data_IF_169270761475
#
_entry.id   IF_169270761475
#
_cell.length_a   1.000
_cell.length_b   1.000
_cell.length_c   1.000
_cell.angle_alpha   90.00
_cell.angle_beta   90.00
_cell.angle_gamma   90.00
#
_symmetry.space_group_name_H-M   'P 1'
#
loop_
_entity.id
_entity.type
_entity.pdbx_description
1 polymer ?
#
# COMPACT_ATOMS: atom_id res chain seq x y z
N UNK A 1 9.01 -9.76 -7.46
CA UNK A 1 9.88 -9.78 -6.76
C UNK A 1 10.10 -10.72 -6.35
N UNK A 2 11.63 -10.64 -5.64
CA UNK A 2 11.71 -12.66 -4.98
C UNK A 2 10.74 -12.58 -3.41
N UNK A 3 11.09 -13.58 -3.16
CA UNK A 3 10.00 -13.48 -1.56
C UNK A 3 10.89 -13.14 -0.55
N UNK A 4 11.78 -12.63 -0.68
CA UNK A 4 12.28 -11.97 0.49
C UNK A 4 12.03 -10.09 0.56
N UNK A 5 12.13 -9.70 -0.81
CA UNK A 5 11.62 -8.15 -0.79
C UNK A 5 9.84 -8.35 -1.19
N UNK A 6 9.39 -9.33 -1.12
CA UNK A 6 7.70 -9.59 -1.09
C UNK A 6 7.55 -8.99 0.08
N UNK A 7 8.18 -10.29 1.31
CA UNK A 7 7.80 -9.90 2.55
C UNK A 7 8.20 -8.63 2.80
N UNK A 8 9.47 -7.97 2.51
CA UNK A 8 9.74 -6.40 3.34
C UNK A 8 8.51 -5.73 2.90
N UNK A 9 8.29 -5.86 1.74
CA UNK A 9 7.10 -4.90 1.04
C UNK A 9 5.53 -5.07 1.80
N UNK A 10 5.17 -6.43 2.11
CA UNK A 10 4.02 -6.93 2.90
C UNK A 10 3.91 -6.19 4.37
N UNK A 11 5.59 -6.38 4.93
CA UNK A 11 5.55 -5.62 6.66
C UNK A 11 5.32 -4.12 5.78
N UNK A 12 6.26 -3.42 5.16
CA UNK A 12 5.74 -2.07 4.69
C UNK A 12 4.47 -1.21 4.68
N UNK A 13 3.96 -2.44 3.94
CA UNK A 13 2.16 -2.29 3.70
C UNK A 13 1.72 -2.08 4.94
N UNK A 14 2.41 -2.98 5.69
CA UNK A 14 1.27 -3.52 7.38
C UNK A 14 1.55 -1.89 8.16
N UNK A 15 2.72 -1.50 8.42
CA UNK A 15 3.20 -0.29 8.72
C UNK A 15 2.51 0.91 7.93
N UNK A 16 2.48 1.17 7.08
CA UNK A 16 1.88 2.18 6.21
C UNK A 16 0.66 2.10 6.74
N UNK A 17 -0.42 1.01 6.81
CA UNK A 17 -1.81 0.58 7.10
C UNK A 17 -2.03 1.05 8.65
N UNK A 18 -1.11 0.59 9.28
CA UNK A 18 -1.36 0.87 10.66
C UNK A 18 -1.18 2.77 10.74
N UNK A 19 -0.38 3.32 10.02
CA UNK A 19 -0.43 4.71 9.89
C UNK A 19 -1.21 5.54 9.35
N UNK A 20 -2.20 4.76 8.33
CA UNK A 20 -3.37 5.32 8.27
C UNK A 20 -4.76 5.38 8.51
N UNK A 21 -4.58 4.24 9.31
CA UNK A 21 -5.80 4.16 10.58
C UNK A 21 -6.68 5.33 10.82
N UNK A 22 -7.99 5.47 10.56
CA UNK A 22 -8.63 6.46 10.91
C UNK A 22 -8.22 8.09 10.74
N UNK A 23 -7.35 7.75 9.33
CA UNK A 23 -6.88 8.99 8.22
C UNK A 23 -7.47 9.02 7.25
N UNK A 24 -8.43 7.78 6.42
CA UNK A 24 -8.73 7.82 5.18
C UNK A 24 -9.81 8.60 5.51
N UNK A 25 -10.72 9.19 3.76
CA UNK A 25 -11.68 9.87 3.94
C UNK A 25 -12.55 8.59 4.28
N UNK A 26 -13.67 9.30 5.01
CA UNK A 26 -15.07 8.34 4.83
C UNK A 26 -15.60 8.48 2.89
N UNK A 27 -16.09 6.97 3.23
CA UNK A 27 -16.98 6.56 1.49
C UNK A 27 -17.85 6.29 1.68
N UNK A 28 -19.13 6.48 1.16
CA UNK A 28 -20.23 5.97 1.07
C UNK A 28 -20.63 4.42 0.61
N UNK A 29 -19.85 3.89 0.15
CA UNK A 29 -19.24 2.15 0.02
C UNK A 29 -19.19 1.53 1.36
N UNK A 30 -18.56 2.16 2.66
CA UNK A 30 -17.82 1.52 3.58
C UNK A 30 -18.07 2.21 4.52
N UNK A 31 -19.55 2.00 5.13
CA UNK A 31 -20.19 2.56 6.28
C UNK A 31 -19.52 2.30 7.17
N UNK A 32 -18.61 1.52 7.57
CA UNK A 32 -17.70 1.40 8.59
C UNK A 32 -16.30 1.42 8.96
N UNK A 33 -15.99 2.59 7.80
CA UNK A 33 -14.86 2.99 7.68
C UNK A 33 -13.98 2.12 5.95
N UNK A 34 -12.40 2.38 5.76
CA UNK A 34 -12.20 1.67 5.24
C UNK A 34 -10.56 1.13 5.72
N UNK A 35 -10.42 0.07 4.97
CA UNK A 35 -9.49 -1.07 5.82
C UNK A 35 -7.99 -0.57 5.09
N UNK A 36 -7.30 0.31 6.04
CA UNK A 36 -5.88 1.07 5.54
C UNK A 36 -4.92 0.37 4.75
N UNK A 37 -5.07 -0.99 5.43
CA UNK A 37 -4.08 -2.30 4.96
C UNK A 37 -4.12 -2.24 3.23
N UNK A 38 -5.57 -3.08 3.12
CA UNK A 38 -6.41 -3.19 1.91
C UNK A 38 -6.34 -1.99 0.92
N UNK A 39 -6.61 -0.55 0.96
CA UNK A 39 -6.44 0.12 0.59
C UNK A 39 -4.95 0.65 -0.11
N UNK A 40 -3.55 0.46 0.72
CA UNK A 40 -2.42 0.32 0.31
C UNK A 40 -2.08 -0.76 -0.56
N UNK A 41 -2.40 -1.49 -0.56
CA UNK A 41 -2.14 -3.22 -1.67
C UNK A 41 -2.72 -2.42 -3.13
N UNK A 42 -4.46 -2.24 -2.81
CA UNK A 42 -4.91 -1.34 -4.06
C UNK A 42 -4.23 -0.35 -4.98
N UNK A 43 -3.80 0.43 -4.22
CA UNK A 43 -3.35 1.77 -4.55
C UNK A 43 -1.91 1.16 -5.05
N UNK A 44 -0.74 0.15 -4.94
CA UNK A 44 0.91 -0.22 -5.28
C UNK A 44 -0.47 -0.83 -6.29
N UNK A 45 -1.10 -1.69 -6.27
CA UNK A 45 -1.52 -2.74 -7.70
C UNK A 45 -1.69 -1.73 -8.88
N UNK A 46 -2.84 -0.50 -8.38
CA UNK A 46 -3.36 0.41 -9.24
C UNK A 46 -2.66 1.11 -9.92
N UNK A 47 -1.58 1.40 -9.31
CA UNK A 47 0.17 2.34 -9.78
C UNK A 47 0.96 1.82 -10.80
N UNK A 48 0.88 0.13 -10.54
CA UNK A 48 2.15 -0.59 -11.17
C UNK A 48 1.66 -1.14 -12.38
N UNK A 49 0.02 -1.53 -12.31
CA UNK A 49 -0.91 -2.40 -12.86
C UNK A 49 -0.38 -3.84 -12.44
N UNK A 50 0.31 -4.19 -11.71
CA UNK A 50 0.75 -5.30 -11.22
C UNK A 50 0.35 -5.27 -9.58
N UNK A 51 0.09 -6.97 -9.03
CA UNK A 51 0.48 -6.84 -7.76
C UNK A 51 2.24 -6.84 -7.29
N UNK A 52 2.69 -5.81 -5.89
CA UNK A 52 4.00 -6.17 -5.23
C UNK A 52 4.78 -7.32 -5.52
N UNK A 53 4.36 -8.49 -5.00
CA UNK A 53 5.05 -9.89 -5.67
C UNK A 53 5.39 -9.95 -7.05
N UNK A 54 4.48 -9.69 -8.05
CA UNK A 54 4.88 -9.46 -9.55
C UNK A 54 6.13 -8.37 -9.77
N UNK A 55 6.07 -7.42 -9.55
CA UNK A 55 6.90 -6.36 -9.49
C UNK A 55 8.32 -6.76 -9.51
N UNK A 56 8.98 -6.49 -10.81
CA UNK A 56 10.48 -6.39 -10.45
C UNK A 56 11.35 -5.84 -9.41
N UNK A 57 12.37 -6.58 -8.96
CA UNK A 57 13.18 -6.01 -7.83
C UNK A 57 14.02 -4.83 -7.94
N UNK A 58 14.44 -4.55 -9.20
CA UNK A 58 14.95 -3.27 -9.28
C UNK A 58 13.97 -1.55 -9.15
N UNK A 59 12.57 -2.48 -8.50
CA UNK A 59 11.51 -1.10 -8.62
C UNK A 59 10.89 -1.20 -7.17
N UNK A 60 12.25 -1.76 -6.23
CA UNK A 60 11.92 -2.25 -5.19
C UNK A 60 11.57 -0.97 -4.04
N UNK A 61 12.39 -0.05 -4.41
CA UNK A 61 12.40 1.62 -3.40
C UNK A 61 11.31 2.13 -4.37
N UNK A 62 11.23 2.20 -5.62
CA UNK A 62 9.90 3.14 -5.79
C UNK A 62 9.01 2.44 -5.68
N UNK A 63 8.48 1.73 -5.21
CA UNK A 63 7.19 0.98 -4.42
C UNK A 63 7.09 1.27 -2.87
N UNK A 64 8.69 1.32 -2.14
CA UNK A 64 8.58 1.59 -0.31
C UNK A 64 8.23 3.48 -0.87
N UNK A 65 9.12 4.39 -1.87
CA UNK A 65 8.48 5.71 -1.79
C UNK A 65 6.88 5.95 -2.21
N UNK A 66 6.27 4.99 -3.07
CA UNK A 66 4.91 4.87 -3.47
C UNK A 66 4.50 5.34 -1.86
N UNK A 67 4.43 4.09 -0.94
CA UNK A 67 4.14 3.58 -0.34
C UNK A 67 4.00 4.79 1.16
N UNK A 68 5.06 5.30 1.03
CA UNK A 68 4.94 6.55 1.99
C UNK A 68 4.36 7.81 1.30
N UNK A 69 4.40 8.14 0.03
CA UNK A 69 3.84 9.19 -0.61
C UNK A 69 1.99 8.60 -0.18
N UNK A 70 1.59 7.80 0.03
CA UNK A 70 0.31 6.99 0.38
C UNK A 70 0.28 7.55 2.02
N UNK A 71 0.74 7.51 2.61
CA UNK A 71 0.81 7.72 3.71
C UNK A 71 0.95 9.29 4.44
N UNK A 72 1.72 10.27 3.35
CA UNK A 72 2.07 11.42 3.52
C UNK A 72 0.40 12.03 2.70
N UNK A 73 -0.01 11.28 2.04
CA UNK A 73 -1.10 12.15 1.32
C UNK A 73 -2.42 11.09 1.14
N UNK A 74 -3.32 10.76 2.51
CA UNK A 74 -4.18 9.69 2.42
C UNK A 74 -5.53 10.31 1.69
N UNK A 75 -5.93 9.37 0.96
CA UNK A 75 -6.93 9.97 0.18
C UNK A 75 -7.91 8.77 0.34
#
# INVERSE_FOLDING_TARGET
>A
MDEENSKKIWSYIQEAGDKLVGKLPPSKNHPSGRNPYAHVAICVKSKFSQSYKEIPNDKYQEVLDYIDFLVENPS
#
